data_IF_557428104805
#
_entry.id   IF_557428104805
#
_cell.length_a   1.000
_cell.length_b   1.000
_cell.length_c   1.000
_cell.angle_alpha   90.00
_cell.angle_beta   90.00
_cell.angle_gamma   90.00
#
_symmetry.space_group_name_H-M   'P 1'
#
loop_
_entity.id
_entity.type
_entity.pdbx_description
1 polymer ?
#
# COMPACT_ATOMS: atom_id res chain seq x y z
N UNK A 1 11.77 38.68 7.28
CA UNK A 1 11.57 39.46 5.86
C UNK A 1 12.38 38.96 5.02
N UNK A 2 13.52 38.84 4.79
CA UNK A 2 14.24 38.34 3.58
C UNK A 2 14.72 36.82 4.18
N UNK A 3 14.89 36.82 5.63
CA UNK A 3 15.53 35.09 5.76
C UNK A 3 14.04 34.17 5.58
N UNK A 4 13.13 34.54 6.07
CA UNK A 4 11.84 34.24 5.98
C UNK A 4 11.64 33.29 4.44
N UNK A 5 11.61 34.38 3.54
CA UNK A 5 11.48 34.16 2.06
C UNK A 5 12.71 33.60 1.83
N UNK A 6 13.77 33.49 1.75
CA UNK A 6 14.71 32.50 1.47
C UNK A 6 14.33 30.86 1.84
N UNK A 7 14.19 31.00 3.15
CA UNK A 7 13.83 29.48 3.75
C UNK A 7 12.31 29.13 2.72
N UNK A 8 11.48 30.19 2.73
CA UNK A 8 9.59 29.50 1.66
C UNK A 8 10.58 29.35 0.40
N UNK A 9 11.19 29.96 0.09
CA UNK A 9 12.18 29.57 -1.25
C UNK A 9 12.56 28.14 -1.38
N UNK A 10 13.60 27.74 -0.76
CA UNK A 10 14.04 26.71 -0.26
C UNK A 10 13.12 25.12 0.14
N UNK A 11 11.98 25.86 0.55
CA UNK A 11 10.86 24.81 0.77
C UNK A 11 10.26 24.44 -0.06
N UNK A 12 9.82 25.62 -1.34
CA UNK A 12 9.00 25.45 -2.57
C UNK A 12 9.76 24.61 -3.43
N UNK A 13 11.07 24.77 -3.75
CA UNK A 13 12.05 23.81 -4.78
C UNK A 13 12.17 22.83 -4.16
N UNK A 14 12.03 22.30 -2.73
CA UNK A 14 12.05 20.78 -2.26
C UNK A 14 11.12 20.28 -2.86
N UNK A 15 9.14 20.67 -2.84
CA UNK A 15 8.47 20.25 -3.50
C UNK A 15 8.82 20.22 -4.86
N UNK A 16 8.87 21.41 -5.32
CA UNK A 16 8.70 21.43 -7.23
C UNK A 16 9.48 20.35 -7.63
N UNK A 17 11.29 20.03 -7.16
CA UNK A 17 11.79 18.69 -7.83
C UNK A 17 11.86 17.48 -6.97
N UNK A 18 10.41 17.34 -5.87
CA UNK A 18 10.67 16.60 -5.46
C UNK A 18 9.82 15.08 -6.59
N UNK A 19 9.53 14.81 -7.57
CA UNK A 19 9.50 13.87 -8.09
C UNK A 19 11.25 13.41 -8.96
N UNK A 20 11.80 14.31 -8.94
CA UNK A 20 13.65 13.28 -9.20
C UNK A 20 13.60 12.53 -8.26
N UNK A 21 13.36 12.39 -7.07
CA UNK A 21 13.64 11.28 -6.19
C UNK A 21 13.43 10.27 -6.25
N UNK A 22 11.90 10.26 -6.89
CA UNK A 22 11.29 9.10 -7.41
C UNK A 22 11.98 8.43 -8.74
N UNK A 23 12.01 9.01 -9.33
CA UNK A 23 12.92 8.71 -10.60
C UNK A 23 14.54 8.33 -10.39
N UNK A 24 15.18 8.92 -9.57
CA UNK A 24 16.34 8.33 -9.02
C UNK A 24 16.13 7.30 -8.48
N UNK A 25 15.06 6.84 -7.44
CA UNK A 25 15.00 5.40 -6.68
C UNK A 25 14.58 4.30 -7.88
N UNK A 26 14.11 4.55 -8.85
CA UNK A 26 13.70 3.95 -9.67
C UNK A 26 14.82 3.47 -10.85
N UNK A 27 15.72 4.70 -11.11
CA UNK A 27 16.61 4.59 -11.81
C UNK A 27 17.66 3.54 -10.98
N UNK A 28 18.18 3.67 -9.81
CA UNK A 28 18.89 2.51 -8.77
C UNK A 28 18.39 1.25 -9.11
N UNK A 29 16.97 1.27 -8.96
CA UNK A 29 16.72 -0.58 -9.33
C UNK A 29 16.81 -0.84 -10.16
N UNK A 30 16.80 -0.37 -11.60
CA UNK A 30 16.56 -0.40 -13.09
C UNK A 30 18.44 -1.02 -13.29
N UNK A 31 19.25 0.09 -12.88
CA UNK A 31 20.39 -0.32 -12.68
C UNK A 31 21.01 -1.48 -12.07
N UNK A 32 19.69 -1.78 -10.92
CA UNK A 32 20.53 -2.84 -10.01
C UNK A 32 21.67 -2.78 -8.92
N UNK A 33 21.56 -0.99 -8.50
CA UNK A 33 22.49 -1.08 -7.94
C UNK A 33 22.45 -1.71 -6.75
N UNK A 34 21.49 -1.89 -5.60
CA UNK A 34 21.16 -2.98 -4.22
C UNK A 34 21.87 -4.12 -4.80
N UNK A 35 21.25 -5.19 -5.98
CA UNK A 35 21.74 -6.51 -5.87
C UNK A 35 23.28 -6.59 -6.03
N UNK A 36 23.73 -5.09 -6.72
CA UNK A 36 25.41 -5.45 -7.00
C UNK A 36 25.88 -5.13 -5.62
N UNK A 37 25.85 -4.05 -4.85
CA UNK A 37 26.12 -4.29 -3.48
C UNK A 37 25.95 -5.24 -2.42
N UNK A 38 25.11 -5.73 -2.94
CA UNK A 38 24.50 -7.19 -1.64
C UNK A 38 25.19 -8.25 -2.41
N UNK A 39 25.84 -8.37 -3.43
CA UNK A 39 26.64 -9.50 -3.67
C UNK A 39 28.59 -9.37 -3.88
N UNK A 40 28.64 -7.75 -3.66
CA UNK A 40 29.71 -7.56 -3.36
C UNK A 40 30.56 -8.18 -1.70
N UNK A 41 29.63 -8.08 -0.94
CA UNK A 41 29.56 -8.69 0.68
C UNK A 41 30.73 -7.66 1.32
N UNK A 42 31.39 -6.73 1.01
CA UNK A 42 32.24 -5.65 1.43
C UNK A 42 31.52 -4.24 1.02
N UNK A 43 31.64 -2.73 1.37
CA UNK A 43 31.37 -1.46 1.15
C UNK A 43 31.79 -1.42 -0.48
N UNK A 44 31.42 -1.21 -1.52
CA UNK A 44 30.99 -1.11 -2.57
C UNK A 44 31.57 0.59 -3.53
N UNK A 45 33.09 0.75 -3.42
CA UNK A 45 33.76 1.70 -3.71
C UNK A 45 33.11 2.22 -5.40
N UNK A 46 33.16 3.88 -4.99
CA UNK A 46 32.56 4.50 -6.61
C UNK A 46 33.53 3.69 -8.06
N UNK A 47 34.51 3.65 -7.48
CA UNK A 47 35.95 3.37 -8.35
C UNK A 47 35.30 1.46 -9.53
N UNK A 48 34.68 1.06 -8.26
CA UNK A 48 33.82 -0.21 -8.98
C UNK A 48 32.60 -0.11 -9.55
N UNK A 49 31.92 1.01 -9.85
CA UNK A 49 30.82 1.14 -10.22
C UNK A 49 31.01 2.12 -11.44
N UNK A 50 32.27 2.99 -11.61
CA UNK A 50 32.73 4.18 -12.78
C UNK A 50 34.01 3.74 -12.39
N UNK A 51 34.52 3.24 -13.53
CA UNK A 51 36.30 3.24 -13.23
C UNK A 51 37.06 4.63 -13.81
N UNK A 52 36.43 5.43 -13.87
CA UNK A 52 36.98 6.97 -14.04
C UNK A 52 36.73 7.42 -12.88
N UNK A 53 36.20 7.47 -11.89
CA UNK A 53 35.77 7.88 -10.01
C UNK A 53 37.18 7.87 -9.59
N UNK A 54 37.63 8.86 -8.84
CA UNK A 54 38.88 8.79 -8.02
C UNK A 54 38.42 8.62 -6.48
N UNK A 55 37.02 8.75 -6.49
CA UNK A 55 36.71 8.58 -4.98
C UNK A 55 36.12 7.19 -4.34
N UNK A 56 36.82 6.91 -2.94
CA UNK A 56 37.19 5.51 -2.31
C UNK A 56 36.07 5.58 -1.56
N UNK A 57 35.09 6.75 -1.68
CA UNK A 57 33.59 6.17 -0.73
C UNK A 57 33.13 5.16 -0.65
N UNK A 58 33.02 3.86 0.21
CA UNK A 58 32.49 2.79 0.69
C UNK A 58 30.90 3.22 0.46
N UNK A 59 29.74 2.27 -0.32
CA UNK A 59 28.52 2.27 -0.69
C UNK A 59 27.86 1.06 0.43
N UNK A 60 26.95 1.21 1.07
CA UNK A 60 26.39 0.01 1.98
C UNK A 60 25.32 0.05 2.21
N UNK A 61 24.27 -1.40 2.11
CA UNK A 61 22.87 -1.57 1.61
C UNK A 61 22.65 -0.74 3.37
N UNK A 62 21.83 0.64 3.46
CA UNK A 62 20.96 0.57 4.70
C UNK A 62 19.60 -0.27 4.62
N UNK A 63 18.47 -0.29 5.75
CA UNK A 63 17.44 -1.27 5.71
C UNK A 63 15.94 -0.78 4.74
N UNK A 64 16.02 0.16 3.99
CA UNK A 64 15.60 0.59 3.19
C UNK A 64 15.66 0.33 1.49
N UNK A 65 16.62 0.13 1.35
CA UNK A 65 17.56 -0.25 0.27
C UNK A 65 17.68 -1.93 0.05
N UNK A 66 17.50 -2.49 1.36
CA UNK A 66 17.52 -4.00 1.59
C UNK A 66 16.34 -4.24 0.89
N UNK A 67 15.27 -3.63 1.67
CA UNK A 67 13.68 -4.18 0.33
C UNK A 67 13.73 -4.29 -0.45
N UNK A 68 15.21 -3.12 -1.53
CA UNK A 68 14.83 -3.54 -3.01
C UNK A 68 15.23 -4.78 -3.58
N UNK A 69 15.74 -5.89 -2.83
CA UNK A 69 16.69 -6.97 -3.33
C UNK A 69 15.96 -7.72 -3.88
N UNK A 70 15.71 -8.42 -5.03
CA UNK A 70 14.93 -9.14 -6.01
C UNK A 70 15.50 -10.69 -4.99
N UNK A 71 16.26 -11.19 -4.70
CA UNK A 71 16.30 -12.54 -3.98
C UNK A 71 16.19 -12.59 -2.56
N UNK A 72 15.47 -11.69 -1.81
CA UNK A 72 15.00 -11.42 -0.45
C UNK A 72 13.23 -10.85 -0.37
N UNK A 73 12.78 -11.41 0.37
CA UNK A 73 11.26 -11.39 0.72
C UNK A 73 10.92 -10.50 2.23
N UNK A 74 10.37 -9.50 2.65
CA UNK A 74 9.88 -8.71 0.98
C UNK A 74 10.55 -7.88 0.39
N UNK A 75 9.92 -7.55 -0.87
CA UNK A 75 10.83 -6.73 -1.73
C UNK A 75 10.22 -5.75 -2.31
N UNK A 76 10.19 -4.55 -2.34
CA UNK A 76 9.30 -3.40 -3.31
C UNK A 76 9.91 -2.74 -4.33
N UNK A 77 10.79 -3.74 -4.53
CA UNK A 77 11.08 -3.07 -6.42
C UNK A 77 10.16 -2.72 -7.50
N UNK A 78 9.45 -4.31 -7.46
CA UNK A 78 7.83 -3.97 -7.96
C UNK A 78 7.00 -2.74 -8.02
N UNK A 79 6.81 -2.25 -6.69
CA UNK A 79 6.01 -1.24 -6.36
C UNK A 79 6.26 0.02 -7.11
N UNK A 80 7.48 0.14 -6.23
CA UNK A 80 8.41 1.11 -6.98
C UNK A 80 8.03 1.63 -8.34
N UNK A 81 8.79 0.73 -9.34
CA UNK A 81 8.74 0.07 -10.68
C UNK A 81 7.07 0.64 -11.11
N UNK A 82 5.52 0.40 -10.52
CA UNK A 82 4.73 0.39 -11.16
C UNK A 82 4.29 1.88 -10.83
N UNK A 83 4.61 2.44 -9.82
CA UNK A 83 4.69 3.91 -9.45
C UNK A 83 4.92 5.30 -10.15
N UNK A 84 6.27 4.51 -11.67
CA UNK A 84 6.50 5.57 -12.14
C UNK A 84 6.50 4.93 -13.76
N UNK A 85 5.56 4.05 -13.79
CA UNK A 85 4.68 3.88 -15.28
C UNK A 85 3.82 4.88 -15.37
N UNK A 86 4.30 5.30 -16.83
CA UNK A 86 3.04 6.39 -17.60
C UNK A 86 1.68 6.68 -17.15
N UNK A 87 1.39 5.87 -17.22
CA UNK A 87 -0.62 4.81 -16.86
C UNK A 87 -0.68 5.43 -15.33
N UNK A 88 0.52 5.61 -14.45
CA UNK A 88 0.10 5.95 -12.92
C UNK A 88 0.73 7.55 -12.63
N UNK A 89 1.78 8.24 -13.37
CA UNK A 89 2.72 9.61 -13.76
C UNK A 89 1.46 10.36 -13.92
N UNK A 90 1.18 9.99 -15.13
CA UNK A 90 0.17 11.31 -16.25
C UNK A 90 -1.21 11.41 -15.38
N UNK A 91 -2.19 10.67 -14.88
CA UNK A 91 -3.34 11.33 -14.03
C UNK A 91 -3.01 12.33 -12.77
N UNK A 92 -1.07 12.52 -12.54
CA UNK A 92 -1.41 13.91 -11.38
C UNK A 92 -1.41 15.15 -12.14
N UNK A 93 -0.85 14.73 -13.94
CA UNK A 93 -1.56 16.16 -14.72
C UNK A 93 -2.82 16.55 -14.64
N UNK A 94 -3.66 16.00 -13.82
CA UNK A 94 -5.17 15.70 -14.25
C UNK A 94 -5.70 16.37 -13.11
N UNK A 95 -5.08 16.83 -11.96
CA UNK A 95 -5.56 17.22 -10.71
C UNK A 95 -6.53 18.40 -11.01
N UNK A 96 -6.72 18.91 -11.95
CA UNK A 96 -7.60 20.08 -11.79
C UNK A 96 -9.04 19.48 -12.26
N UNK A 97 -9.73 18.56 -12.68
CA UNK A 97 -10.79 17.85 -12.43
C UNK A 97 -11.25 16.84 -11.37
N UNK A 98 -10.53 17.14 -9.73
CA UNK A 98 -10.85 16.77 -8.85
C UNK A 98 -12.30 17.37 -8.41
N UNK A 99 -13.17 16.22 -8.21
CA UNK A 99 -14.70 16.99 -7.62
C UNK A 99 -15.85 16.66 -9.41
N UNK A 100 -15.38 16.68 -10.28
CA UNK A 100 -16.16 16.15 -11.41
C UNK A 100 -16.32 14.20 -11.31
N UNK A 101 -17.16 13.73 -12.22
CA UNK A 101 -17.51 12.86 -12.26
C UNK A 101 -16.56 11.51 -12.58
N UNK A 102 -15.47 11.64 -13.42
CA UNK A 102 -14.40 10.83 -13.52
C UNK A 102 -13.18 11.06 -13.13
N UNK A 103 -12.39 10.31 -12.40
CA UNK A 103 -11.30 10.42 -11.63
C UNK A 103 -10.31 11.29 -12.73
N UNK A 104 -8.95 11.43 -12.12
CA UNK A 104 -7.71 12.05 -12.94
C UNK A 104 -7.24 11.12 -13.97
N UNK A 105 -7.47 9.46 -13.29
CA UNK A 105 -6.73 8.81 -14.00
C UNK A 105 -7.52 8.23 -15.28
N UNK A 106 -8.80 8.42 -14.96
CA UNK A 106 -9.88 8.18 -16.29
C UNK A 106 -9.52 9.56 -17.51
N UNK A 107 -9.11 10.38 -16.80
CA UNK A 107 -9.56 11.45 -17.72
C UNK A 107 -8.11 11.21 -18.59
N UNK A 108 -7.18 11.03 -17.84
CA UNK A 108 -5.34 10.71 -18.91
C UNK A 108 -5.28 9.96 -19.76
N UNK A 109 -6.06 8.76 -19.00
CA UNK A 109 -6.38 7.10 -19.67
C UNK A 109 -7.01 6.60 -20.78
N UNK A 110 -8.09 7.24 -20.96
CA UNK A 110 -9.46 7.26 -21.43
C UNK A 110 -10.54 6.43 -20.86
N UNK A 111 -9.70 5.72 -19.86
CA UNK A 111 -10.70 4.70 -18.97
C UNK A 111 -10.19 4.25 -17.72
N UNK A 112 -11.32 3.74 -16.51
CA UNK A 112 -11.01 3.68 -15.38
C UNK A 112 -9.87 2.28 -15.25
N UNK A 113 -9.46 2.50 -14.23
CA UNK A 113 -8.27 1.59 -14.07
C UNK A 113 -8.03 0.07 -14.24
N UNK A 114 -9.10 -0.27 -13.96
CA UNK A 114 -9.82 -1.82 -13.71
C UNK A 114 -9.85 -2.17 -15.62
N UNK A 115 -10.64 -1.54 -16.22
CA UNK A 115 -10.96 -1.70 -17.50
C UNK A 115 -9.85 -1.46 -18.24
N UNK A 116 -8.93 -0.38 -17.85
CA UNK A 116 -7.68 0.00 -18.82
C UNK A 116 -6.69 -1.18 -18.57
N UNK A 117 -6.40 -1.57 -17.33
CA UNK A 117 -5.75 -3.12 -17.23
C UNK A 117 -6.35 -4.19 -17.87
N UNK A 118 -7.73 -4.05 -18.05
CA UNK A 118 -8.17 -5.82 -19.33
C UNK A 118 -7.47 -5.17 -20.37
N UNK A 119 -7.48 -3.33 -20.91
CA UNK A 119 -7.34 -3.17 -22.22
C UNK A 119 -5.72 -3.62 -22.49
N UNK A 120 -5.00 -3.42 -21.13
CA UNK A 120 -3.47 -3.51 -21.55
C UNK A 120 -2.66 -4.26 -20.60
N UNK A 121 -2.69 -5.86 -21.08
CA UNK A 121 -2.14 -6.95 -20.17
C UNK A 121 -0.89 -6.48 -20.06
N UNK A 122 -0.21 -5.36 -20.56
CA UNK A 122 1.75 -4.98 -20.05
C UNK A 122 1.51 -4.66 -18.82
N UNK A 123 0.11 -3.36 -18.62
CA UNK A 123 0.25 -2.82 -17.59
C UNK A 123 -0.27 -3.36 -16.25
N UNK A 124 -1.33 -4.48 -16.70
CA UNK A 124 -1.71 -5.74 -15.54
C UNK A 124 -0.87 -6.32 -14.62
N UNK A 125 0.19 -6.63 -15.67
CA UNK A 125 0.92 -7.65 -14.99
C UNK A 125 2.01 -6.58 -14.14
N UNK A 126 2.29 -5.71 -14.94
CA UNK A 126 3.44 -4.46 -13.71
C UNK A 126 2.34 -3.84 -12.81
N UNK A 127 0.93 -3.96 -12.72
CA UNK A 127 0.67 -3.23 -11.44
C UNK A 127 0.37 -4.80 -10.55
N UNK A 128 -0.21 -5.63 -11.35
CA UNK A 128 -0.24 -6.84 -10.41
C UNK A 128 0.91 -7.22 -9.32
N UNK A 129 2.12 -7.28 -9.99
CA UNK A 129 3.46 -7.59 -9.62
C UNK A 129 3.71 -6.68 -8.32
N UNK A 130 3.18 -5.44 -8.16
CA UNK A 130 3.27 -4.20 -7.80
C UNK A 130 2.72 -4.66 -6.62
N UNK A 131 1.31 -4.91 -6.64
CA UNK A 131 0.37 -5.38 -5.83
C UNK A 131 0.89 -6.38 -4.58
N UNK A 132 1.49 -7.38 -5.40
CA UNK A 132 1.74 -9.16 -4.67
C UNK A 132 3.11 -8.70 -4.08
N UNK A 133 3.89 -7.60 -4.44
CA UNK A 133 5.09 -7.00 -3.68
C UNK A 133 4.86 -6.25 -2.78
N UNK A 134 4.06 -5.28 -2.54
CA UNK A 134 3.64 -5.02 -1.04
C UNK A 134 2.69 -6.09 -0.40
N UNK A 135 1.91 -7.15 -0.77
CA UNK A 135 1.37 -7.70 0.00
C UNK A 135 2.31 -8.65 0.65
N UNK A 136 3.72 -8.52 -0.07
CA UNK A 136 4.50 -9.58 0.76
C UNK A 136 4.95 -8.83 2.16
N UNK A 137 4.80 -7.45 2.31
CA UNK A 137 4.86 -6.79 3.80
C UNK A 137 4.06 -6.91 4.78
N UNK A 138 2.60 -7.52 4.31
CA UNK A 138 1.69 -7.90 5.09
C UNK A 138 2.24 -9.65 5.65
N UNK A 139 2.98 -10.26 5.07
CA UNK A 139 3.16 -11.70 5.59
C UNK A 139 3.89 -11.55 7.21
N UNK A 140 4.78 -10.57 7.09
CA UNK A 140 5.04 -9.95 8.41
C UNK A 140 3.98 -9.87 9.20
N UNK A 141 2.87 -9.25 9.19
CA UNK A 141 1.49 -8.41 9.65
C UNK A 141 1.14 -10.04 10.43
N UNK A 142 0.90 -11.45 9.39
CA UNK A 142 0.45 -12.72 9.91
C UNK A 142 1.04 -13.10 11.18
N UNK A 143 2.31 -13.06 11.00
CA UNK A 143 3.46 -13.48 12.21
C UNK A 143 3.04 -12.52 13.56
N UNK A 144 2.92 -11.25 13.50
CA UNK A 144 2.90 -10.88 14.53
C UNK A 144 1.14 -10.67 15.24
N UNK A 145 0.30 -10.77 14.29
CA UNK A 145 -1.45 -11.02 14.63
C UNK A 145 -1.65 -12.19 14.80
N UNK A 146 -0.93 -13.47 15.49
CA UNK A 146 -1.13 -14.57 16.29
C UNK A 146 -2.67 -14.68 16.82
N UNK A 147 -2.73 -13.64 17.32
CA UNK A 147 -4.60 -13.67 18.54
C UNK A 147 -5.27 -13.37 17.48
N UNK A 148 -5.30 -13.01 16.17
CA UNK A 148 -6.59 -12.79 15.31
C UNK A 148 -7.01 -14.09 14.75
N UNK A 149 -6.17 -14.90 14.41
CA UNK A 149 -5.75 -16.05 13.60
C UNK A 149 -6.29 -17.23 14.45
N UNK A 150 -5.87 -17.42 15.62
CA UNK A 150 -5.48 -18.27 16.13
C UNK A 150 -6.22 -19.66 16.57
N UNK A 151 -7.70 -19.05 17.36
CA UNK A 151 -8.80 -19.48 17.35
C UNK A 151 -10.17 -19.69 16.03
N UNK A 152 -9.69 -18.98 14.94
CA UNK A 152 -10.42 -19.48 13.46
C UNK A 152 -10.14 -20.57 12.84
N UNK A 153 -11.11 -21.66 12.34
CA UNK A 153 -11.37 -22.80 12.19
C UNK A 153 -11.25 -22.42 10.45
N UNK A 154 -12.13 -21.41 10.12
CA UNK A 154 -12.05 -21.12 8.25
C UNK A 154 -11.71 -19.11 8.17
N UNK A 155 -11.31 -18.67 7.30
CA UNK A 155 -11.36 -17.66 6.62
C UNK A 155 -11.63 -17.66 5.09
N UNK A 156 -12.20 -16.45 5.09
CA UNK A 156 -12.54 -15.98 3.41
C UNK A 156 -11.39 -14.73 3.07
N UNK A 157 -10.93 -14.95 2.50
CA UNK A 157 -10.17 -13.89 1.68
C UNK A 157 -10.31 -13.09 0.59
N UNK A 158 -11.41 -12.22 1.01
CA UNK A 158 -12.51 -11.38 0.17
C UNK A 158 -11.41 -10.55 -0.81
N UNK A 159 -11.36 -10.48 -2.35
CA UNK A 159 -10.37 -9.53 -2.97
C UNK A 159 -9.08 -9.90 -3.12
N UNK A 160 -9.02 -11.51 -2.41
CA UNK A 160 -7.47 -11.95 -2.45
C UNK A 160 -6.69 -12.24 -3.83
N UNK A 161 -7.27 -11.79 -4.85
CA UNK A 161 -6.44 -12.07 -6.28
C UNK A 161 -5.78 -13.28 -6.38
N UNK A 162 -4.61 -13.25 -6.72
CA UNK A 162 -3.88 -14.24 -6.76
C UNK A 162 -3.71 -15.37 -5.15
N UNK A 163 -4.23 -15.31 -4.49
CA UNK A 163 -4.00 -15.73 -3.05
C UNK A 163 -2.15 -15.93 -2.09
N UNK A 164 -1.42 -14.84 -2.55
CA UNK A 164 -0.49 -14.37 -1.67
C UNK A 164 -1.02 -14.07 -0.47
N UNK A 165 -1.79 -13.20 0.31
CA UNK A 165 -2.41 -13.30 1.65
C UNK A 165 -2.20 -14.66 2.44
N UNK A 166 -3.64 -15.38 1.40
CA UNK A 166 -4.04 -16.81 2.07
C UNK A 166 -3.27 -17.57 2.03
N UNK A 167 -1.90 -17.47 1.29
CA UNK A 167 -0.97 -18.74 1.40
C UNK A 167 -0.02 -17.89 2.46
N UNK A 168 0.33 -16.68 2.85
CA UNK A 168 0.72 -16.44 3.55
C UNK A 168 0.34 -16.72 5.30
N UNK A 169 -0.85 -16.37 5.57
CA UNK A 169 -2.05 -17.10 6.80
C UNK A 169 -1.67 -18.57 7.03
N UNK A 170 -1.85 -19.44 5.86
CA UNK A 170 -1.65 -20.81 6.19
C UNK A 170 -0.60 -21.19 6.64
N UNK A 171 0.52 -20.94 6.17
CA UNK A 171 1.80 -20.96 6.31
C UNK A 171 2.20 -20.64 7.71
N UNK A 172 1.52 -19.86 8.52
CA UNK A 172 1.52 -19.24 10.06
C UNK A 172 0.68 -20.06 10.73
N UNK A 173 -0.56 -20.71 9.93
CA UNK A 173 -1.63 -21.05 10.64
C UNK A 173 -1.98 -22.43 9.63
N UNK A 174 -1.24 -23.84 9.81
CA UNK A 174 -1.81 -25.05 8.95
C UNK A 174 -3.38 -25.53 9.39
N UNK A 175 -3.96 -25.32 10.51
CA UNK A 175 -5.25 -25.76 10.94
C UNK A 175 -6.12 -24.57 10.12
N UNK A 176 -5.92 -23.61 9.66
CA UNK A 176 -7.14 -22.31 9.39
C UNK A 176 -7.26 -23.21 7.41
N UNK A 177 -8.34 -23.44 7.81
CA UNK A 177 -9.05 -23.79 5.72
C UNK A 177 -9.29 -21.90 5.41
N UNK A 178 -8.67 -21.86 4.75
CA UNK A 178 -8.71 -20.54 3.91
C UNK A 178 -9.42 -21.12 2.34
N UNK A 179 -10.52 -19.94 1.89
CA UNK A 179 -10.88 -20.02 0.75
C UNK A 179 -10.60 -18.01 0.14
N UNK A 180 -9.94 -18.14 -1.12
CA UNK A 180 -10.00 -17.24 -1.57
C UNK A 180 -10.80 -16.71 -2.76
N UNK A 181 -11.76 -15.57 -2.68
CA UNK A 181 -12.79 -15.13 -3.11
C UNK A 181 -12.29 -13.90 -3.74
N UNK A 182 -11.72 -14.00 -5.45
CA UNK A 182 -11.39 -12.53 -6.28
C UNK A 182 -12.69 -11.73 -6.42
N UNK A 183 -12.48 -10.60 -6.45
CA UNK A 183 -13.52 -9.39 -6.74
C UNK A 183 -12.65 -8.69 -7.79
N UNK A 184 -13.52 -7.62 -9.13
CA UNK A 184 -12.68 -6.79 -9.83
C UNK A 184 -12.23 -5.76 -9.33
N UNK A 185 -12.28 -5.20 -8.04
CA UNK A 185 -11.28 -4.28 -7.22
C UNK A 185 -11.39 -5.25 -5.76
N UNK A 186 -9.89 -5.00 -5.63
CA UNK A 186 -9.24 -6.10 -4.41
C UNK A 186 -9.50 -5.78 -3.39
N UNK A 187 -9.61 -4.16 -2.85
CA UNK A 187 -9.42 -4.10 -1.72
C UNK A 187 -10.32 -2.82 -0.82
N UNK A 188 -11.38 -2.49 0.24
CA UNK A 188 -11.93 -1.90 0.30
C UNK A 188 -11.66 0.15 0.28
N UNK A 189 -10.38 0.15 0.28
CA UNK A 189 -9.94 1.73 0.10
C UNK A 189 -9.75 2.22 -1.50
N UNK A 190 -10.43 0.94 -2.53
CA UNK A 190 -10.88 1.46 -3.85
C UNK A 190 -12.00 1.81 -3.78
N UNK A 191 -12.93 1.47 -2.84
CA UNK A 191 -14.72 1.70 -3.11
C UNK A 191 -15.08 3.00 -2.30
N UNK A 192 -16.10 3.44 -2.58
CA UNK A 192 -16.86 4.44 -2.35
C UNK A 192 -17.81 3.86 -1.02
N UNK A 193 -17.62 4.49 -0.37
CA UNK A 193 -18.74 4.69 1.17
C UNK A 193 -20.10 3.89 0.72
N UNK A 194 -20.37 3.79 -0.02
CA UNK A 194 -21.81 3.50 -0.62
C UNK A 194 -21.93 1.34 -0.70
N UNK A 195 -20.57 1.45 -1.79
CA UNK A 195 -19.88 0.05 -1.71
C UNK A 195 -19.50 -0.48 -0.82
N UNK A 196 -18.76 -0.02 -0.07
CA UNK A 196 -18.31 -0.28 1.08
C UNK A 196 -19.05 -1.02 2.03
N UNK A 197 -20.05 -0.20 2.48
CA UNK A 197 -21.29 -0.64 3.23
C UNK A 197 -21.97 -1.79 2.75
N UNK A 198 -22.09 -2.30 1.44
CA UNK A 198 -22.90 -2.97 0.77
C UNK A 198 -21.90 -4.56 0.78
N UNK A 199 -20.68 -4.46 0.57
CA UNK A 199 -19.92 -5.63 1.08
C UNK A 199 -19.66 -6.06 2.22
N UNK A 200 -19.58 -4.71 3.12
CA UNK A 200 -19.62 -5.26 4.96
C UNK A 200 -21.18 -6.07 5.17
N UNK A 201 -22.00 -5.79 4.68
CA UNK A 201 -23.11 -6.34 5.05
C UNK A 201 -23.26 -7.84 4.14
N UNK A 202 -22.38 -8.03 3.18
CA UNK A 202 -22.59 -9.39 2.46
C UNK A 202 -21.37 -10.03 3.62
N UNK A 203 -20.27 -9.41 3.99
CA UNK A 203 -19.33 -10.28 4.93
C UNK A 203 -20.31 -10.72 6.61
N UNK A 204 -20.87 -9.83 6.69
CA UNK A 204 -22.04 -9.68 7.69
C UNK A 204 -22.70 -10.96 7.86
N UNK A 205 -23.41 -11.58 6.90
CA UNK A 205 -24.47 -12.19 6.43
C UNK A 205 -23.37 -13.95 6.09
N UNK A 206 -21.94 -13.64 5.96
CA UNK A 206 -21.40 -14.68 5.38
C UNK A 206 -20.96 -15.46 6.94
N UNK A 207 -21.00 -14.43 7.80
CA UNK A 207 -20.45 -14.56 9.36
C UNK A 207 -21.32 -15.68 10.15
N UNK A 208 -22.75 -14.81 9.81
CA UNK A 208 -23.91 -15.24 11.14
C UNK A 208 -24.52 -16.83 10.95
N UNK A 209 -23.58 -17.56 10.18
CA UNK A 209 -24.32 -18.70 10.31
C UNK A 209 -23.55 -20.08 11.28
N UNK A 210 -22.84 -19.27 12.19
CA UNK A 210 -21.90 -19.98 13.33
C UNK A 210 -23.11 -19.72 14.64
N UNK A 211 -23.12 -21.28 15.23
CA UNK A 211 -24.24 -21.29 16.41
C UNK A 211 -23.93 -20.31 17.54
N UNK A 212 -23.42 -19.55 17.68
CA UNK A 212 -22.55 -18.68 18.98
C UNK A 212 -22.00 -17.14 18.78
N UNK A 213 -22.49 -16.90 17.46
CA UNK A 213 -22.20 -15.38 16.90
C UNK A 213 -20.55 -15.27 17.42
N UNK A 214 -19.94 -16.32 17.04
CA UNK A 214 -18.25 -15.96 17.00
C UNK A 214 -17.70 -15.40 15.80
N UNK A 215 -18.06 -15.17 14.92
CA UNK A 215 -17.57 -14.28 13.70
C UNK A 215 -17.30 -13.24 13.48
N UNK A 216 -16.27 -12.64 13.25
CA UNK A 216 -15.55 -11.46 12.62
C UNK A 216 -15.17 -11.46 11.74
N UNK A 217 -15.13 -9.84 10.90
CA UNK A 217 -14.35 -9.43 9.93
C UNK A 217 -13.08 -8.52 9.90
N UNK A 218 -12.13 -9.19 9.42
CA UNK A 218 -10.88 -8.06 9.48
C UNK A 218 -10.19 -7.59 8.26
N UNK A 219 -10.67 -6.07 8.53
CA UNK A 219 -9.93 -5.37 7.41
C UNK A 219 -8.86 -5.08 7.83
N UNK A 220 -7.77 -5.03 6.91
CA UNK A 220 -6.56 -4.64 6.86
C UNK A 220 -6.50 -3.26 5.91
N UNK A 221 -6.11 -2.08 6.54
CA UNK A 221 -6.22 -0.38 5.32
C UNK A 221 -5.74 0.25 6.15
N UNK A 222 -5.39 1.36 5.64
CA UNK A 222 -4.53 2.90 6.47
C UNK A 222 -6.00 3.27 7.76
N UNK A 223 -5.79 3.90 8.66
CA UNK A 223 -6.48 4.57 9.33
C UNK A 223 -5.29 5.92 9.52
N UNK A 224 -6.47 7.40 9.13
CA UNK A 224 -5.75 8.52 8.87
C UNK A 224 -5.73 9.02 9.95
N UNK A 225 -6.06 8.75 10.88
CA UNK A 225 -6.00 9.83 12.36
C UNK A 225 -4.42 10.05 12.69
N UNK A 226 -4.58 11.25 13.28
CA UNK A 226 -3.51 12.08 13.50
C UNK A 226 -2.79 12.30 14.90
N UNK A 227 -1.56 11.78 15.69
CA UNK A 227 -1.62 11.74 17.32
C UNK A 227 -0.75 13.42 17.34
N UNK A 228 -1.50 14.36 18.17
CA UNK A 228 -1.45 15.33 18.63
C UNK A 228 0.15 15.78 19.22
N UNK A 229 0.78 14.76 19.58
CA UNK A 229 2.25 14.58 19.90
C UNK A 229 2.94 13.66 19.05
N UNK A 230 3.08 13.43 17.98
CA UNK A 230 3.87 13.03 16.77
C UNK A 230 5.37 13.66 17.21
N UNK A 231 6.11 12.44 16.89
CA UNK A 231 7.56 12.62 16.61
C UNK A 231 7.86 12.48 15.16
N UNK A 232 8.99 12.96 15.12
CA UNK A 232 9.36 12.93 13.41
C UNK A 232 9.25 11.92 12.35
N UNK A 233 9.30 10.58 12.79
CA UNK A 233 9.34 9.18 12.66
C UNK A 233 7.64 9.05 12.49
N UNK A 234 6.75 9.39 13.20
CA UNK A 234 5.37 9.63 13.30
C UNK A 234 5.03 10.54 12.13
N UNK A 235 5.56 11.57 12.38
CA UNK A 235 4.84 12.74 11.06
C UNK A 235 5.29 12.05 9.87
N UNK A 236 6.37 11.68 9.23
CA UNK A 236 6.88 11.08 8.34
C UNK A 236 5.48 9.74 7.80
N UNK A 237 5.20 9.23 8.41
CA UNK A 237 4.21 7.74 8.35
C UNK A 237 3.09 8.90 8.07
N UNK A 238 2.68 10.02 8.80
CA UNK A 238 1.39 10.64 8.49
C UNK A 238 1.30 11.28 7.38
N UNK A 239 2.62 12.24 6.66
CA UNK A 239 3.00 12.72 5.33
C UNK A 239 2.38 11.65 4.19
N UNK A 240 3.16 10.39 4.72
CA UNK A 240 3.17 9.11 3.70
C UNK A 240 1.30 8.45 3.35
N UNK A 241 0.54 8.30 4.65
CA UNK A 241 -0.77 8.33 4.56
C UNK A 241 -1.96 8.84 4.23
N UNK A 242 -1.36 10.45 4.35
CA UNK A 242 -1.79 11.60 2.98
C UNK A 242 -1.66 11.34 1.66
N UNK A 243 -0.33 11.36 0.94
CA UNK A 243 -0.30 10.82 -0.11
C UNK A 243 -0.74 10.07 -0.54
N UNK A 244 -0.87 9.27 -0.23
CA UNK A 244 -1.84 7.88 -0.20
C UNK A 244 -3.41 7.57 -0.74
N UNK A 245 -4.00 9.13 0.50
CA UNK A 245 -5.05 9.19 0.14
C UNK A 245 -5.29 10.04 -1.31
N UNK A 246 -4.65 10.88 -1.59
CA UNK A 246 -4.22 11.53 -2.70
C UNK A 246 -4.12 10.79 -4.14
N UNK A 247 -3.40 9.80 -3.89
CA UNK A 247 -3.62 8.72 -4.66
C UNK A 247 -4.78 7.60 -5.25
N UNK A 248 -4.94 6.84 -3.42
CA UNK A 248 -6.28 6.64 -4.15
C UNK A 248 -7.55 7.49 -5.40
N UNK A 249 -7.71 9.03 -4.58
CA UNK A 249 -8.76 9.73 -5.08
C UNK A 249 -7.76 10.07 -6.53
N UNK A 250 -6.52 9.79 -6.84
CA UNK A 250 -6.55 10.02 -8.36
C UNK A 250 -6.40 9.01 -9.39
N UNK A 251 -6.02 7.99 -8.56
CA UNK A 251 -6.29 6.46 -9.71
C UNK A 251 -7.70 5.67 -9.28
N UNK A 252 -8.56 6.09 -8.11
CA UNK A 252 -9.33 5.20 -8.37
C UNK A 252 -10.64 5.50 -7.61
N UNK A 253 -11.76 5.10 -7.38
CA UNK A 253 -13.07 6.10 -6.64
C UNK A 253 -12.69 5.99 -4.78
N UNK A 254 -11.93 6.07 -4.40
CA UNK A 254 -12.17 5.59 -3.14
C UNK A 254 -11.09 6.63 -2.18
N UNK A 255 -10.70 6.09 -0.90
CA UNK A 255 -10.18 7.08 -0.50
C UNK A 255 -9.76 6.33 0.97
N UNK A 256 -8.74 6.45 1.57
CA UNK A 256 -8.53 6.47 2.97
C UNK A 256 -9.10 7.35 4.19
N UNK A 257 -9.32 6.39 5.08
CA UNK A 257 -9.98 6.75 5.89
C UNK A 257 -10.40 6.86 7.48
N UNK A 258 -10.57 7.89 8.29
CA UNK A 258 -10.32 8.19 9.87
C UNK A 258 -11.21 7.04 10.34
N UNK A 259 -10.88 7.09 11.85
CA UNK A 259 -11.31 5.91 12.63
C UNK A 259 -12.51 6.36 12.81
N UNK A 260 -13.09 7.70 12.46
CA UNK A 260 -14.53 8.28 12.31
C UNK A 260 -15.26 7.77 11.30
N UNK A 261 -14.65 7.92 10.10
CA UNK A 261 -15.40 7.30 8.62
C UNK A 261 -15.66 5.92 9.21
N UNK A 262 -14.49 5.29 9.44
CA UNK A 262 -14.84 3.58 9.39
C UNK A 262 -15.81 3.01 10.69
N UNK A 263 -15.99 4.13 11.95
CA UNK A 263 -17.05 3.49 12.54
C UNK A 263 -18.13 3.80 11.93
N UNK A 264 -18.58 4.74 11.51
CA UNK A 264 -19.89 4.87 10.87
C UNK A 264 -20.34 3.85 9.69
N UNK A 265 -19.20 3.74 8.75
CA UNK A 265 -19.56 2.73 8.07
C UNK A 265 -19.97 1.21 8.52
N UNK A 266 -19.24 0.88 9.76
CA UNK A 266 -19.34 -0.59 10.22
C UNK A 266 -21.18 -0.20 11.09
N UNK A 267 -21.22 1.09 11.78
CA UNK A 267 -22.30 1.07 12.10
C UNK A 267 -23.70 1.22 11.04
N UNK A 268 -23.42 1.27 10.35
CA UNK A 268 -23.95 1.15 8.87
C UNK A 268 -24.08 -0.10 8.38
N UNK A 269 -23.05 -0.76 8.34
CA UNK A 269 -23.74 -2.28 7.79
C UNK A 269 -23.78 -3.05 9.03
N UNK A 270 -23.74 -2.44 10.38
CA UNK A 270 -24.74 -2.96 11.25
C UNK A 270 -24.06 -4.12 12.22
N UNK A 271 -22.46 -3.31 12.32
CA UNK A 271 -21.43 -3.87 13.40
C UNK A 271 -21.17 -3.30 14.38
N UNK A 272 -21.83 -3.72 15.26
CA UNK A 272 -21.51 -3.27 17.08
C UNK A 272 -20.51 -2.79 17.62
N UNK A 273 -19.22 -3.16 17.71
CA UNK A 273 -18.09 -2.85 18.19
C UNK A 273 -17.14 -3.39 17.27
N UNK A 274 -15.68 -2.52 17.05
CA UNK A 274 -14.68 -2.67 16.58
C UNK A 274 -13.61 -2.73 17.25
N UNK A 275 -12.00 -2.78 16.76
CA UNK A 275 -10.55 -2.84 17.49
C UNK A 275 -10.18 -2.33 16.31
N UNK A 276 -9.35 -1.42 16.45
CA UNK A 276 -8.23 -0.92 15.37
C UNK A 276 -7.34 -1.54 16.33
N UNK A 277 -5.78 -1.94 15.71
CA UNK A 277 -4.54 -2.56 16.31
C UNK A 277 -3.64 -2.06 15.09
N UNK A 278 -2.85 -0.29 15.14
CA UNK A 278 -2.16 -0.19 14.32
C UNK A 278 -1.21 -1.44 14.07
N UNK A 279 -0.81 -1.33 12.68
CA UNK A 279 0.45 -2.81 12.25
C UNK A 279 1.69 -1.49 11.42
N UNK A 280 2.81 -1.91 12.50
CA UNK A 280 3.95 -1.21 12.26
C UNK A 280 3.97 -1.05 10.95
N UNK A 281 4.29 0.45 10.50
CA UNK A 281 3.81 0.87 9.32
C UNK A 281 2.61 1.75 9.23
N UNK A 282 2.38 1.70 8.12
CA UNK A 282 1.39 2.77 7.45
C UNK A 282 -0.06 1.97 7.88
N UNK A 283 -0.23 0.88 8.10
CA UNK A 283 -1.70 0.11 8.40
C UNK A 283 -2.12 -0.07 9.46
N UNK A 284 -3.59 -0.46 9.59
CA UNK A 284 -3.90 -0.77 10.96
C UNK A 284 -4.97 -2.03 10.62
N UNK A 285 -4.86 -3.29 11.45
CA UNK A 285 -6.18 -3.98 11.35
C UNK A 285 -7.15 -3.96 12.51
N UNK A 286 -8.22 -3.76 11.50
CA UNK A 286 -9.59 -3.66 11.95
C UNK A 286 -10.00 -4.98 12.20
N UNK A 287 -10.48 -5.16 13.34
CA UNK A 287 -11.62 -6.26 13.67
C UNK A 287 -12.84 -5.57 13.81
N UNK A 288 -13.77 -6.13 13.16
CA UNK A 288 -15.23 -5.55 13.19
C UNK A 288 -16.21 -7.05 13.98
N UNK A 289 -17.15 -6.59 14.60
CA UNK A 289 -18.26 -7.90 15.43
C UNK A 289 -19.57 -7.78 15.19
N UNK A 290 -20.41 -8.48 14.46
CA UNK A 290 -21.63 -8.35 14.19
C UNK A 290 -22.82 -7.92 15.36
#
# INVERSE_FOLDING_TARGET
MASEMFQAQAHIYKHAFSYANCMVLSCAIQLGIPDVIHSHKQPMTLEFLDENSENQQGYVLTPSSKLLLKSEIPNLSPFVRAMVEPAMVNPWQSLGVLGDKTTPFETANGAPIWEFGDQNPRFNNVFNEAMASDSEMMCLVAKDCKQVFQDMNSLVDVGGGTGVIAKAILAAFPHLKCTVLDLPQHVMHNWSDEDCVKILKKCREAIKDNKKNEGKVVIIDMVLDRDEDEDEDEANMTEVKLIYDVAMIVLLTGRERTEKEWENLFLEAGFMTYKITPLFGLRSLIEIFP
#
